data_IF_239799220200
#
_entry.id   IF_239799220200
#
_cell.length_a   1.000
_cell.length_b   1.000
_cell.length_c   1.000
_cell.angle_alpha   90.00
_cell.angle_beta   90.00
_cell.angle_gamma   90.00
#
_symmetry.space_group_name_H-M   'P 1'
#
loop_
_entity.id
_entity.type
_entity.pdbx_description
1 polymer ?
#
# COMPACT_ATOMS: atom_id res chain seq x y z
N UNK A 1 -49.91 24.03 -18.56
CA UNK A 1 -49.30 22.76 -17.82
C UNK A 1 -47.96 22.46 -17.97
N UNK A 2 -46.96 22.07 -17.01
CA UNK A 2 -45.68 21.64 -16.86
C UNK A 2 -46.05 20.01 -17.93
N UNK A 3 -45.29 19.48 -18.61
CA UNK A 3 -45.54 18.21 -18.34
C UNK A 3 -44.37 18.20 -19.11
N UNK A 4 -43.75 16.33 -19.10
CA UNK A 4 -42.60 15.56 -19.23
C UNK A 4 -43.20 14.02 -19.69
N UNK A 5 -42.51 14.05 -21.22
CA UNK A 5 -42.44 12.87 -22.14
C UNK A 5 -41.14 12.22 -22.48
N UNK A 6 -40.52 11.47 -21.40
CA UNK A 6 -39.07 10.77 -21.30
C UNK A 6 -39.18 10.06 -23.10
N UNK A 7 -37.75 10.13 -23.42
CA UNK A 7 -37.71 9.19 -24.83
C UNK A 7 -37.37 7.47 -23.90
N UNK A 8 -37.98 6.54 -24.24
CA UNK A 8 -37.99 5.77 -22.65
C UNK A 8 -36.21 5.02 -23.42
N UNK A 9 -35.69 4.53 -24.52
CA UNK A 9 -34.35 4.04 -24.77
C UNK A 9 -33.33 5.47 -24.13
N UNK A 10 -33.64 6.54 -24.78
CA UNK A 10 -32.73 7.59 -24.25
C UNK A 10 -32.04 7.67 -22.75
N UNK A 11 -33.80 7.51 -21.94
CA UNK A 11 -34.00 7.43 -20.34
C UNK A 11 -32.81 6.85 -19.83
N UNK A 12 -32.77 5.64 -20.41
CA UNK A 12 -32.31 4.05 -19.52
C UNK A 12 -30.98 4.70 -19.78
N UNK A 13 -30.78 4.76 -20.63
CA UNK A 13 -28.92 4.93 -21.18
C UNK A 13 -28.51 6.08 -20.10
N UNK A 14 -29.22 7.16 -20.42
CA UNK A 14 -28.55 8.46 -19.41
C UNK A 14 -28.92 7.68 -18.00
N UNK A 15 -29.87 7.41 -17.62
CA UNK A 15 -29.76 6.53 -15.92
C UNK A 15 -28.82 5.58 -15.52
N UNK A 16 -28.34 5.20 -16.23
CA UNK A 16 -27.23 3.80 -16.25
C UNK A 16 -25.75 4.61 -16.18
N UNK A 17 -25.71 5.63 -17.16
CA UNK A 17 -24.27 6.48 -17.22
C UNK A 17 -24.06 7.04 -16.08
N UNK A 18 -25.55 7.70 -15.49
CA UNK A 18 -25.60 9.35 -14.89
C UNK A 18 -25.32 8.10 -13.28
N UNK A 19 -25.77 6.50 -13.51
CA UNK A 19 -25.77 5.98 -12.13
C UNK A 19 -24.31 5.89 -11.82
N UNK A 20 -23.24 5.34 -13.06
CA UNK A 20 -22.53 4.93 -13.30
C UNK A 20 -21.10 6.26 -12.69
N UNK A 21 -21.19 7.50 -13.39
CA UNK A 21 -21.07 8.69 -13.36
C UNK A 21 -20.51 9.05 -11.30
N UNK A 22 -21.80 9.11 -11.25
CA UNK A 22 -22.26 9.31 -9.35
C UNK A 22 -21.28 8.09 -8.74
N UNK A 23 -21.58 7.31 -9.27
CA UNK A 23 -20.57 5.95 -7.87
C UNK A 23 -19.01 6.16 -8.38
N UNK A 24 -18.61 5.84 -9.44
CA UNK A 24 -17.18 6.59 -9.82
C UNK A 24 -16.91 8.12 -8.86
N UNK A 25 -17.82 9.13 -8.86
CA UNK A 25 -17.59 10.28 -7.89
C UNK A 25 -17.56 10.07 -6.60
N UNK A 26 -18.30 9.17 -5.93
CA UNK A 26 -18.03 8.28 -4.67
C UNK A 26 -16.98 7.82 -4.15
N UNK A 27 -16.72 6.88 -5.13
CA UNK A 27 -15.44 5.99 -5.12
C UNK A 27 -14.64 6.82 -5.03
N UNK A 28 -14.53 7.66 -5.80
CA UNK A 28 -12.66 8.42 -5.49
C UNK A 28 -12.94 9.40 -4.47
N UNK A 29 -14.19 10.30 -3.78
CA UNK A 29 -13.91 10.53 -2.27
C UNK A 29 -13.84 9.75 -1.47
N UNK A 30 -14.71 8.50 -1.13
CA UNK A 30 -13.46 7.39 -0.30
C UNK A 30 -12.29 7.01 -0.20
N UNK A 31 -12.20 6.70 -1.46
CA UNK A 31 -10.54 6.53 -1.87
C UNK A 31 -9.59 7.95 -1.19
N UNK A 32 -9.96 9.18 -1.42
CA UNK A 32 -9.09 10.24 -1.07
C UNK A 32 -9.20 10.16 0.73
N UNK A 33 -10.30 9.64 1.21
CA UNK A 33 -9.88 10.00 2.57
C UNK A 33 -9.85 8.86 2.91
N UNK A 34 -9.59 7.38 2.74
CA UNK A 34 -9.04 6.18 2.85
C UNK A 34 -7.29 6.61 2.70
N UNK A 35 -7.21 7.32 1.73
CA UNK A 35 -5.30 7.40 2.03
C UNK A 35 -5.32 8.56 2.64
N UNK A 36 -6.20 9.99 2.54
CA UNK A 36 -5.81 10.97 3.85
C UNK A 36 -5.52 10.08 5.18
N UNK A 37 -6.30 9.71 5.77
CA UNK A 37 -6.11 8.16 6.98
C UNK A 37 -5.30 7.78 7.20
N UNK A 38 -4.73 6.89 6.23
CA UNK A 38 -3.70 6.29 5.85
C UNK A 38 -2.13 7.45 6.12
N UNK A 39 -2.38 8.08 5.54
CA UNK A 39 -1.21 9.02 5.73
C UNK A 39 -0.82 9.64 6.89
N UNK A 40 -1.93 10.40 7.46
CA UNK A 40 -2.12 10.55 9.01
C UNK A 40 -1.54 9.49 9.71
N UNK A 41 -1.92 8.73 9.82
CA UNK A 41 -1.60 7.62 10.73
C UNK A 41 0.02 6.87 10.33
N UNK A 42 0.47 6.95 9.07
CA UNK A 42 2.11 7.12 9.14
C UNK A 42 3.01 8.07 10.11
N UNK A 43 2.00 9.52 10.12
CA UNK A 43 2.86 10.74 10.46
C UNK A 43 2.55 10.42 12.02
N UNK A 44 1.77 10.06 12.55
CA UNK A 44 1.21 9.90 13.48
C UNK A 44 1.71 8.76 14.60
N UNK A 45 2.65 7.84 13.81
CA UNK A 45 3.31 6.73 14.13
C UNK A 45 4.47 6.99 15.09
N UNK A 46 4.56 6.60 16.53
CA UNK A 46 5.42 6.59 17.76
C UNK A 46 6.67 7.10 17.20
N UNK A 47 7.34 7.90 17.54
CA UNK A 47 8.63 8.26 17.79
C UNK A 47 9.47 7.01 17.66
N UNK A 48 11.20 7.16 17.53
CA UNK A 48 12.31 6.49 17.31
C UNK A 48 12.01 5.78 18.56
N UNK A 49 12.13 3.95 18.19
CA UNK A 49 12.08 3.11 19.85
C UNK A 49 13.19 2.03 19.66
N UNK A 50 13.44 1.30 20.57
CA UNK A 50 14.17 0.26 20.80
C UNK A 50 13.68 -0.80 19.94
N UNK A 51 14.45 -1.25 19.15
CA UNK A 51 13.87 -2.99 18.64
C UNK A 51 13.27 -3.89 19.99
N UNK A 52 13.69 -3.65 21.15
CA UNK A 52 13.26 -4.22 22.49
C UNK A 52 11.95 -3.66 22.29
N UNK A 53 11.50 -2.57 22.85
CA UNK A 53 10.20 -1.93 22.43
C UNK A 53 9.52 -2.08 21.50
N UNK A 54 10.16 -2.20 20.23
CA UNK A 54 9.14 -2.40 19.20
C UNK A 54 8.40 -3.55 18.41
N UNK A 55 9.11 -4.32 19.23
CA UNK A 55 8.84 -6.23 19.28
C UNK A 55 7.95 -6.51 20.48
N UNK A 56 8.19 -6.36 21.81
CA UNK A 56 7.75 -6.25 23.13
C UNK A 56 6.46 -5.37 23.41
N UNK A 57 6.36 -4.12 23.10
CA UNK A 57 5.56 -3.27 23.51
C UNK A 57 3.92 -3.47 22.88
N UNK A 58 2.84 -3.07 23.22
CA UNK A 58 1.92 -2.73 22.41
C UNK A 58 1.49 -1.30 21.65
N UNK A 59 1.51 -1.46 20.32
CA UNK A 59 1.26 -0.55 19.70
C UNK A 59 0.20 -0.67 18.61
N UNK A 60 -0.56 0.64 19.39
CA UNK A 60 -1.81 0.84 18.90
C UNK A 60 -1.78 1.44 17.13
N UNK A 61 -2.00 0.61 16.21
CA UNK A 61 -1.40 1.59 14.80
C UNK A 61 -1.01 0.73 13.91
N UNK A 62 -1.82 1.28 12.82
CA UNK A 62 -1.67 0.53 11.63
C UNK A 62 -0.13 0.13 11.12
N UNK A 63 0.87 1.36 11.21
CA UNK A 63 1.92 1.35 11.30
C UNK A 63 2.73 1.38 12.36
N UNK A 64 3.87 0.82 12.42
CA UNK A 64 4.60 0.24 13.90
C UNK A 64 5.88 1.30 14.08
N UNK A 65 6.47 1.62 15.07
CA UNK A 65 7.13 2.71 15.25
C UNK A 65 8.12 2.58 14.72
N UNK A 66 8.89 3.51 13.94
CA UNK A 66 10.48 3.75 13.71
C UNK A 66 11.51 3.27 14.52
N UNK A 67 12.35 2.05 13.99
CA UNK A 67 13.58 1.62 14.97
C UNK A 67 15.01 1.79 14.32
N UNK A 68 15.82 2.65 15.39
CA UNK A 68 17.25 2.79 15.44
C UNK A 68 17.79 1.37 15.17
N UNK A 69 19.07 1.50 14.82
CA UNK A 69 19.74 0.57 13.98
C UNK A 69 19.76 -0.52 14.54
N UNK A 70 19.77 -2.03 14.28
CA UNK A 70 20.74 -2.80 15.48
C UNK A 70 22.06 -2.92 15.03
N UNK A 71 22.87 -3.73 15.98
CA UNK A 71 24.03 -4.31 15.59
C UNK A 71 24.32 -4.15 13.94
N UNK A 72 25.60 -4.43 13.62
CA UNK A 72 25.87 -4.58 12.09
C UNK A 72 25.61 -5.91 12.05
N UNK A 73 24.86 -6.72 11.00
CA UNK A 73 24.67 -8.14 10.73
C UNK A 73 26.19 -8.83 10.83
N UNK A 74 26.11 -9.88 11.39
CA UNK A 74 27.39 -10.33 10.81
C UNK A 74 27.05 -11.76 10.51
N UNK A 75 27.61 -12.18 9.54
CA UNK A 75 27.24 -13.82 8.28
C UNK A 75 26.77 -14.05 7.09
N UNK A 76 26.66 -14.93 6.70
CA UNK A 76 25.54 -14.74 5.17
C UNK A 76 24.43 -14.31 4.75
N UNK A 77 23.99 -13.72 4.02
CA UNK A 77 22.89 -12.96 3.79
C UNK A 77 22.11 -13.22 2.40
N UNK A 78 20.87 -12.98 2.25
CA UNK A 78 20.17 -13.67 1.25
C UNK A 78 19.48 -11.85 0.94
N UNK A 79 19.82 -12.74 -0.98
CA UNK A 79 19.16 -11.82 -1.80
C UNK A 79 17.54 -11.94 -2.30
N UNK A 80 16.77 -10.96 -1.64
CA UNK A 80 15.61 -10.67 -1.74
C UNK A 80 14.92 -10.26 -3.11
N UNK A 81 14.52 -10.31 -3.85
CA UNK A 81 14.57 -9.33 -5.50
C UNK A 81 13.17 -8.35 -4.71
N UNK A 82 13.62 -7.07 -5.14
CA UNK A 82 12.50 -5.75 -4.44
C UNK A 82 12.53 -4.67 -6.32
N UNK A 83 11.77 -4.12 -6.31
CA UNK A 83 11.70 -2.83 -6.99
C UNK A 83 11.50 -1.73 -6.25
N UNK A 84 12.80 -1.01 -5.90
CA UNK A 84 12.71 0.54 -5.48
C UNK A 84 13.24 1.62 -6.25
N UNK A 85 12.08 1.62 -6.59
CA UNK A 85 12.67 2.72 -8.39
C UNK A 85 13.17 2.67 -9.21
N UNK A 86 14.10 1.15 -8.87
CA UNK A 86 14.99 0.27 -10.19
C UNK A 86 14.61 -1.17 -9.54
N UNK A 87 15.26 -2.08 -10.61
CA UNK A 87 15.17 -3.30 -10.48
C UNK A 87 16.21 -3.70 -9.45
N UNK A 88 16.42 -4.86 -8.07
CA UNK A 88 17.38 -4.74 -7.52
C UNK A 88 16.95 -5.99 -6.03
N UNK A 89 18.33 -6.09 -5.14
CA UNK A 89 18.16 -7.08 -4.13
C UNK A 89 18.11 -6.40 -2.83
N UNK A 90 16.99 -6.64 -2.11
CA UNK A 90 17.45 -6.23 -0.37
C UNK A 90 18.34 -7.60 -0.08
N UNK A 91 19.19 -7.05 0.76
CA UNK A 91 19.75 -8.12 1.79
C UNK A 91 19.46 -8.30 2.76
N UNK A 92 19.28 -9.29 3.02
CA UNK A 92 18.48 -9.84 4.61
C UNK A 92 19.41 -10.64 5.13
N UNK A 93 19.68 -10.75 6.82
CA UNK A 93 20.47 -11.21 7.41
C UNK A 93 19.24 -11.87 8.48
N UNK A 94 20.26 -12.73 9.29
CA UNK A 94 19.08 -13.47 10.69
C UNK A 94 20.02 -12.64 12.01
N UNK A 95 19.22 -11.89 13.02
CA UNK A 95 20.21 -11.17 14.32
C UNK A 95 19.31 -11.57 15.16
N UNK A 96 19.99 -12.26 16.48
CA UNK A 96 19.37 -12.24 17.64
C UNK A 96 17.95 -11.35 18.27
N UNK A 97 16.75 -11.90 18.66
CA UNK A 97 15.64 -11.01 18.54
C UNK A 97 16.15 -10.96 19.69
N UNK A 98 15.21 -9.58 20.45
CA UNK A 98 15.23 -8.66 21.77
C UNK A 98 14.36 -9.48 22.28
N UNK A 99 14.91 -10.88 23.85
CA UNK A 99 13.58 -11.31 24.81
C UNK A 99 12.91 -10.42 25.34
N UNK A 100 11.57 -10.43 25.33
CA UNK A 100 10.41 -9.68 25.81
C UNK A 100 10.46 -9.83 27.35
N UNK A 101 11.21 -11.30 28.04
CA UNK A 101 11.17 -11.64 29.46
C UNK A 101 12.43 -12.42 29.44
N UNK A 102 12.85 -12.49 30.71
CA UNK A 102 14.04 -13.16 31.41
C UNK A 102 14.34 -14.58 30.76
N UNK A 103 13.16 -15.19 30.73
CA UNK A 103 13.11 -16.71 30.79
C UNK A 103 12.89 -16.63 29.32
N UNK A 104 12.41 -15.90 27.82
CA UNK A 104 11.75 -16.18 26.62
C UNK A 104 12.81 -16.78 26.23
N UNK A 105 13.21 -18.07 25.52
CA UNK A 105 13.39 -18.39 24.31
C UNK A 105 14.39 -17.66 23.51
N UNK A 106 15.68 -18.03 23.15
CA UNK A 106 16.19 -17.15 21.93
C UNK A 106 15.20 -17.86 20.61
N UNK A 107 15.19 -16.38 20.42
CA UNK A 107 14.53 -16.08 19.00
C UNK A 107 14.98 -15.22 17.65
N UNK A 108 14.85 -15.26 16.57
CA UNK A 108 15.65 -14.92 15.31
C UNK A 108 14.87 -13.92 14.86
N UNK A 109 15.08 -12.74 14.14
CA UNK A 109 14.30 -12.18 13.50
C UNK A 109 15.12 -11.78 11.86
N UNK A 110 14.66 -11.78 10.87
CA UNK A 110 15.00 -11.19 9.44
C UNK A 110 15.15 -9.76 9.88
N UNK A 111 16.01 -9.31 9.15
CA UNK A 111 16.59 -8.04 8.98
C UNK A 111 17.08 -7.60 7.89
N UNK A 112 16.73 -6.19 7.22
CA UNK A 112 17.51 -5.72 5.92
C UNK A 112 18.48 -4.83 6.15
N UNK A 113 18.99 -5.05 5.75
CA UNK A 113 21.09 -4.83 5.91
C UNK A 113 20.99 -3.77 4.69
N UNK A 114 20.18 -4.20 3.58
CA UNK A 114 21.44 -2.94 2.40
C UNK A 114 20.29 -3.52 1.32
N UNK A 115 20.17 -2.38 0.28
CA UNK A 115 19.80 -2.67 -0.77
C UNK A 115 21.27 -2.75 -2.56
N UNK A 116 20.91 -3.49 -2.87
CA UNK A 116 22.20 -3.22 -4.22
C UNK A 116 21.45 -3.53 -5.41
N UNK A 117 21.96 -3.24 -6.42
CA UNK A 117 21.16 -2.85 -8.07
C UNK A 117 21.48 -4.73 -8.51
N UNK A 118 21.52 -4.87 -9.65
CA UNK A 118 21.49 -6.75 -10.36
C UNK A 118 23.05 -6.92 -10.56
N UNK A 119 24.19 -6.04 -10.21
CA UNK A 119 25.14 -6.05 -10.66
C UNK A 119 25.82 -6.18 -9.52
N UNK A 120 25.10 -6.59 -7.94
CA UNK A 120 25.79 -6.62 -6.66
C UNK A 120 26.24 -5.14 -6.19
N UNK A 121 26.06 -3.88 -6.56
CA UNK A 121 26.65 -2.86 -6.14
C UNK A 121 25.66 -2.03 -4.77
N UNK A 122 26.02 -1.84 -3.57
CA UNK A 122 25.24 -1.45 -2.69
C UNK A 122 24.96 0.00 -3.21
N UNK A 123 23.26 0.18 -3.08
CA UNK A 123 22.81 1.75 -3.28
C UNK A 123 22.70 2.28 -2.37
N UNK A 124 21.82 1.30 -1.34
CA UNK A 124 21.59 2.19 -0.17
C UNK A 124 21.78 0.88 1.03
N UNK A 125 21.61 1.61 2.37
CA UNK A 125 21.99 1.06 3.79
C UNK A 125 20.54 1.70 4.56
N UNK A 126 19.85 0.94 5.08
CA UNK A 126 18.99 1.55 6.01
C UNK A 126 19.35 2.57 7.08
N UNK A 127 18.98 3.51 7.45
CA UNK A 127 19.13 3.83 8.75
C UNK A 127 17.90 4.06 9.72
N UNK A 128 16.96 3.45 9.48
CA UNK A 128 15.76 3.14 10.40
C UNK A 128 15.27 2.04 9.97
N UNK A 129 14.47 1.37 11.04
CA UNK A 129 13.77 -0.07 10.19
C UNK A 129 12.43 0.09 10.98
N UNK A 130 11.10 -0.52 10.52
CA UNK A 130 10.10 -1.25 11.15
C UNK A 130 9.95 -2.40 10.95
N UNK A 131 9.09 -2.96 11.87
CA UNK A 131 8.92 -4.34 12.04
C UNK A 131 7.02 -4.52 11.03
N UNK A 132 7.58 -5.33 10.09
CA UNK A 132 6.65 -5.60 9.38
C UNK A 132 6.34 -7.16 9.18
N UNK A 133 4.84 -7.43 8.61
CA UNK A 133 4.61 -9.10 8.56
C UNK A 133 5.44 -9.39 7.32
N UNK A 134 5.52 -10.58 7.09
CA UNK A 134 6.04 -11.14 5.77
C UNK A 134 5.55 -10.54 4.19
N UNK A 135 5.70 -10.24 3.03
CA UNK A 135 5.48 -10.02 2.24
C UNK A 135 4.66 -10.98 1.77
N UNK A 136 3.40 -10.88 1.42
CA UNK A 136 2.50 -12.29 0.72
C UNK A 136 3.01 -12.17 -0.74
N UNK A 137 3.24 -13.91 -1.75
CA UNK A 137 3.78 -13.49 -3.16
C UNK A 137 3.15 -12.86 -4.19
N UNK A 138 3.80 -12.67 -4.57
CA UNK A 138 2.76 -12.09 -5.92
C UNK A 138 2.25 -13.07 -7.07
N UNK A 139 1.07 -12.99 -7.49
CA UNK A 139 0.73 -13.65 -8.15
C UNK A 139 1.38 -14.37 -9.56
N UNK A 140 2.91 -14.02 -9.62
CA UNK A 140 3.22 -14.19 -10.79
C UNK A 140 5.02 -14.14 -10.12
N UNK A 141 5.31 -14.49 -9.20
CA UNK A 141 6.40 -14.67 -8.99
C UNK A 141 7.48 -15.67 -9.20
N UNK A 142 8.42 -15.31 -9.46
CA UNK A 142 9.31 -16.53 -9.56
C UNK A 142 9.92 -17.42 -8.38
N UNK A 143 10.13 -18.42 -8.60
CA UNK A 143 10.44 -19.84 -8.18
C UNK A 143 11.79 -19.14 -7.06
N UNK A 144 11.84 -19.40 -5.59
CA UNK A 144 13.12 -19.06 -5.43
C UNK A 144 14.54 -20.19 -5.74
N UNK A 145 15.73 -19.49 -6.02
CA UNK A 145 16.86 -20.25 -6.39
C UNK A 145 18.13 -19.87 -4.99
N UNK A 146 17.70 -21.07 -3.85
CA UNK A 146 18.92 -20.99 -2.86
C UNK A 146 19.88 -21.16 -3.12
N UNK A 147 20.43 -22.07 -4.67
CA UNK A 147 21.85 -22.06 -5.08
C UNK A 147 22.52 -20.97 -5.34
N UNK A 148 21.94 -20.10 -6.09
CA UNK A 148 22.28 -18.91 -6.92
C UNK A 148 22.12 -17.55 -5.52
N UNK A 149 21.36 -17.63 -4.29
CA UNK A 149 21.19 -17.29 -3.56
C UNK A 149 20.12 -16.21 -4.38
N UNK A 150 19.40 -16.47 -5.07
CA UNK A 150 17.99 -15.48 -5.62
C UNK A 150 16.82 -15.91 -5.27
N UNK A 151 16.23 -14.89 -4.30
CA UNK A 151 14.77 -15.26 -3.45
C UNK A 151 13.76 -14.42 -4.66
N UNK A 152 12.77 -14.34 -4.63
CA UNK A 152 11.68 -13.86 -5.31
C UNK A 152 10.74 -14.07 -4.34
N UNK A 153 10.40 -14.90 -3.69
CA UNK A 153 8.89 -15.08 -2.76
C UNK A 153 9.75 -15.20 -1.33
N UNK A 154 9.41 -14.62 -0.15
CA UNK A 154 9.88 -14.46 0.97
C UNK A 154 9.04 -15.93 1.46
N UNK A 155 9.97 -16.56 1.92
CA UNK A 155 9.72 -18.26 2.21
C UNK A 155 10.28 -18.22 3.76
N UNK A 156 9.76 -18.34 4.44
CA UNK A 156 10.29 -17.93 6.01
C UNK A 156 11.28 -18.86 6.28
N UNK A 157 10.50 -20.20 5.95
CA UNK A 157 11.47 -21.74 6.34
C UNK A 157 12.52 -21.53 5.76
N UNK A 158 12.43 -21.91 4.48
CA UNK A 158 13.20 -21.23 3.12
C UNK A 158 14.86 -21.18 3.56
N UNK A 159 14.29 -19.56 3.93
CA UNK A 159 15.43 -18.74 3.97
C UNK A 159 15.89 -18.54 5.46
N UNK A 160 15.11 -19.18 6.42
CA UNK A 160 15.76 -19.61 7.64
C UNK A 160 16.93 -21.21 7.66
N UNK A 161 16.16 -21.41 6.33
CA UNK A 161 17.35 -23.15 6.81
C UNK A 161 18.65 -22.64 5.96
N UNK A 162 18.34 -21.49 4.80
CA UNK A 162 19.45 -21.41 3.76
C UNK A 162 20.51 -20.55 4.57
N UNK A 163 20.17 -19.99 6.27
CA UNK A 163 21.08 -19.06 6.89
C UNK A 163 21.21 -20.40 8.20
N UNK A 164 21.34 -21.43 7.92
CA UNK A 164 21.64 -22.45 9.01
C UNK A 164 20.56 -22.40 10.47
N UNK A 165 19.67 -21.79 10.49
CA UNK A 165 18.85 -21.34 11.47
C UNK A 165 17.23 -22.39 11.27
N UNK A 166 16.82 -22.84 12.90
CA UNK A 166 15.82 -23.72 12.68
C UNK A 166 14.59 -22.58 12.94
N UNK A 167 13.58 -22.57 11.50
CA UNK A 167 12.85 -21.75 11.08
C UNK A 167 11.64 -22.07 12.36
N UNK A 168 11.42 -22.77 13.53
CA UNK A 168 10.89 -22.33 14.84
C UNK A 168 11.01 -21.41 15.76
N UNK A 169 12.51 -21.25 15.55
CA UNK A 169 13.11 -20.32 16.50
C UNK A 169 12.98 -18.60 15.42
N UNK A 170 12.61 -18.47 14.28
CA UNK A 170 12.27 -17.47 13.54
C UNK A 170 11.13 -16.42 13.69
N UNK A 171 11.09 -15.53 14.17
CA UNK A 171 9.37 -14.46 14.03
C UNK A 171 8.81 -14.59 13.06
N UNK A 172 7.74 -14.11 13.35
CA UNK A 172 6.81 -14.18 12.24
C UNK A 172 6.83 -12.27 11.33
N UNK A 173 7.33 -11.72 12.13
CA UNK A 173 7.96 -10.24 11.13
C UNK A 173 9.21 -10.80 11.33
N UNK A 174 9.71 -9.69 9.82
CA UNK A 174 11.15 -9.40 10.18
C UNK A 174 10.92 -7.36 10.31
N UNK A 175 12.66 -7.26 10.42
CA UNK A 175 12.83 -5.58 10.34
C UNK A 175 13.07 -5.44 9.01
N UNK A 176 12.13 -4.39 8.75
CA UNK A 176 12.24 -4.15 7.34
C UNK A 176 12.69 -2.48 7.10
N UNK A 177 13.37 -2.12 6.15
CA UNK A 177 14.04 -0.68 6.05
C UNK A 177 12.77 0.28 6.15
N UNK A 178 12.65 1.32 6.78
CA UNK A 178 11.92 2.65 6.71
C UNK A 178 12.29 3.12 5.82
N UNK A 179 11.93 3.13 4.73
CA UNK A 179 11.95 3.96 3.44
C UNK A 179 10.71 5.14 3.17
N UNK A 180 10.83 5.50 4.14
CA UNK A 180 9.55 6.82 4.61
C UNK A 180 8.18 6.17 3.83
N UNK A 181 7.47 7.41 4.08
CA UNK A 181 5.88 7.21 3.28
C UNK A 181 5.61 5.63 2.14
N UNK A 182 5.46 4.81 2.33
CA UNK A 182 4.78 3.56 1.28
C UNK A 182 4.65 3.94 -0.04
N UNK A 183 5.64 3.98 -1.18
CA UNK A 183 5.00 4.47 -2.20
C UNK A 183 3.63 4.39 -2.84
N UNK A 184 2.61 3.28 -2.27
CA UNK A 184 1.02 3.09 -2.86
C UNK A 184 0.32 4.25 -1.92
N UNK A 185 1.07 4.89 -1.14
CA UNK A 185 0.55 6.24 -0.76
C UNK A 185 0.81 7.44 -0.75
N UNK A 186 2.27 7.65 -1.75
CA UNK A 186 3.01 8.54 -2.10
C UNK A 186 2.62 9.26 -3.85
N UNK A 187 2.45 7.82 -4.71
CA UNK A 187 1.96 8.16 -5.76
C UNK A 187 1.10 8.74 -6.34
N UNK A 188 0.02 8.76 -5.74
CA UNK A 188 -1.24 9.15 -6.24
C UNK A 188 -1.66 10.00 -4.55
N UNK A 189 -1.38 11.41 -4.57
CA UNK A 189 -2.14 12.09 -3.16
C UNK A 189 -3.05 12.03 -3.14
N UNK A 190 -4.24 12.40 -1.99
CA UNK A 190 -5.68 12.39 -2.04
C UNK A 190 -5.96 13.90 -2.50
N UNK A 191 -5.50 14.80 -3.33
CA UNK A 191 -5.70 15.62 -4.26
C UNK A 191 -6.12 15.54 -5.73
N UNK A 192 -5.22 14.52 -6.25
CA UNK A 192 -6.04 13.96 -7.17
C UNK A 192 -7.07 13.21 -7.41
N UNK A 193 -7.58 12.35 -6.13
CA UNK A 193 -8.41 11.77 -6.11
C UNK A 193 -9.67 13.20 -6.05
N UNK A 194 -9.67 13.82 -5.28
CA UNK A 194 -10.66 15.15 -5.04
C UNK A 194 -10.47 15.36 -6.59
N UNK A 195 -9.72 15.67 -7.61
CA UNK A 195 -9.82 15.87 -9.02
C UNK A 195 -10.72 14.98 -9.98
N UNK A 196 -10.17 13.77 -9.58
CA UNK A 196 -11.45 13.29 -10.21
C UNK A 196 -12.63 12.69 -9.67
N UNK A 197 -12.99 13.28 -8.63
CA UNK A 197 -14.34 13.16 -7.94
C UNK A 197 -14.91 14.13 -8.94
N UNK A 198 -14.48 15.78 -8.66
CA UNK A 198 -14.64 17.07 -9.89
C UNK A 198 -15.05 16.73 -11.04
N UNK A 199 -14.28 15.72 -11.46
CA UNK A 199 -14.27 15.18 -13.04
C UNK A 199 -16.07 14.85 -13.21
N UNK A 200 -16.00 13.38 -12.32
CA UNK A 200 -17.03 12.64 -12.30
C UNK A 200 -18.44 13.27 -12.07
N UNK A 201 -18.12 13.65 -11.04
CA UNK A 201 -19.74 15.18 -10.90
C UNK A 201 -20.11 16.02 -11.89
N UNK A 202 -18.83 16.70 -12.21
CA UNK A 202 -18.86 17.53 -13.40
C UNK A 202 -19.73 17.01 -14.95
N UNK A 203 -19.20 15.55 -15.37
CA UNK A 203 -20.10 15.14 -16.16
C UNK A 203 -21.12 14.55 -15.81
N UNK A 204 -21.37 14.15 -14.76
CA UNK A 204 -22.83 13.63 -14.24
C UNK A 204 -24.07 14.78 -14.69
N UNK A 205 -23.45 16.22 -14.18
CA UNK A 205 -24.32 17.57 -14.21
C UNK A 205 -24.10 17.28 -15.51
N UNK A 206 -23.43 17.83 -16.37
CA UNK A 206 -23.18 17.94 -17.93
C UNK A 206 -24.52 16.91 -18.69
N UNK A 207 -24.17 15.66 -18.27
CA UNK A 207 -25.18 14.83 -18.87
C UNK A 207 -26.66 14.94 -18.51
N UNK A 208 -26.71 15.09 -17.16
CA UNK A 208 -28.10 15.69 -16.64
C UNK A 208 -28.69 17.30 -17.58
N UNK A 209 -27.62 18.02 -17.87
CA UNK A 209 -27.97 19.48 -18.34
C UNK A 209 -28.23 19.30 -19.91
N UNK A 210 -27.48 17.99 -20.74
CA UNK A 210 -27.65 18.00 -22.22
C UNK A 210 -29.11 16.85 -22.48
N UNK A 211 -29.80 15.92 -21.61
CA UNK A 211 -30.83 15.38 -21.17
C UNK A 211 -31.90 16.58 -21.26
N UNK A 212 -32.08 17.05 -20.49
CA UNK A 212 -32.85 18.34 -20.08
C UNK A 212 -32.72 19.06 -21.21
N UNK A 213 -31.36 19.70 -22.56
CA UNK A 213 -31.91 20.26 -23.07
C UNK A 213 -32.08 19.74 -24.38
N UNK A 214 -32.14 18.17 -24.56
CA UNK A 214 -32.34 17.60 -25.74
C UNK A 214 -33.94 17.85 -25.54
N UNK A 215 -34.54 17.08 -24.31
CA UNK A 215 -36.62 17.39 -23.98
C UNK A 215 -36.56 18.79 -24.41
N UNK A 216 -36.21 19.60 -23.86
CA UNK A 216 -36.77 21.18 -24.54
C UNK A 216 -36.73 21.09 -25.61
N UNK A 217 -35.61 20.75 -26.24
CA UNK A 217 -35.74 21.24 -28.12
C UNK A 217 -36.60 20.75 -28.32
N UNK A 218 -36.93 18.85 -28.14
CA UNK A 218 -37.44 18.08 -28.82
C UNK A 218 -39.11 18.52 -28.54
N UNK A 219 -39.62 19.59 -27.55
CA UNK A 219 -40.83 20.04 -27.18
C UNK A 219 -41.04 18.85 -26.33
N UNK A 220 -40.61 17.54 -25.42
CA UNK A 220 -41.06 17.04 -24.80
C UNK A 220 -40.59 17.26 -23.52
N UNK A 221 -40.17 18.16 -22.58
CA UNK A 221 -40.30 19.22 -21.77
C UNK A 221 -40.91 20.85 -21.60
N UNK A 222 -41.70 21.10 -21.39
CA UNK A 222 -42.52 22.37 -21.01
C UNK A 222 -42.27 22.80 -19.33
N UNK A 223 -40.97 23.57 -18.90
CA UNK A 223 -41.58 24.16 -17.68
C UNK A 223 -42.44 24.92 -17.69
N UNK A 224 -43.06 25.40 -16.08
CA UNK A 224 -43.96 25.97 -16.32
C UNK A 224 -43.86 27.72 -16.50
N UNK A 225 -44.45 28.31 -17.48
CA UNK A 225 -44.61 29.48 -17.51
C UNK A 225 -44.50 30.41 -16.25
N UNK A 226 -43.07 30.86 -16.24
CA UNK A 226 -43.59 31.91 -14.95
C UNK A 226 -44.48 33.20 -15.06
N UNK A 227 -45.07 33.20 -13.87
CA UNK A 227 -46.44 34.09 -13.85
C UNK A 227 -45.95 35.84 -13.76
#
# INVERSE_FOLDING_TARGET
MPYFRPLPVLTVFSALALALLLTLGVWQMQRMEWKAQRIAAYAERGAVTSFREALCGAHAGIFGPSITAPAPLAGPQLRYYALRGQPGWVRIGLMPAPACTPDAPQRYLFVESGFEDLDGTIIARPQAWRLEVFPRPGRFASGNDPDTNQWYIFDRDMMAQALDTDPGQVLEVWARADLGLPTSLSQTPPSKHLGYAVTWFGLAAALIGVYLALHIARGRLRPAARP
#
